data_IF_720072030744
#
_entry.id   IF_720072030744
#
_cell.length_a   1.000
_cell.length_b   1.000
_cell.length_c   1.000
_cell.angle_alpha   90.00
_cell.angle_beta   90.00
_cell.angle_gamma   90.00
#
_symmetry.space_group_name_H-M   'P 1'
#
loop_
_entity.id
_entity.type
_entity.pdbx_description
1 polymer ?
#
# COMPACT_ATOMS: atom_id res chain seq x y z
N UNK A 1 -14.49 -20.83 6.79
CA UNK A 1 -14.58 -20.22 6.12
C UNK A 1 -12.70 -19.45 6.17
N UNK A 2 -12.54 -18.99 5.09
CA UNK A 2 -10.84 -18.68 4.87
C UNK A 2 -10.80 -17.19 4.24
N UNK A 3 -9.94 -17.22 4.77
CA UNK A 3 -9.32 -15.26 4.17
C UNK A 3 -8.33 -15.65 3.43
N UNK A 4 -8.00 -14.75 2.56
CA UNK A 4 -6.46 -15.23 1.78
C UNK A 4 -6.34 -14.03 0.79
N UNK A 5 -5.33 -13.82 0.31
CA UNK A 5 -4.81 -12.56 -0.73
C UNK A 5 -4.58 -13.07 -1.94
N UNK A 6 -4.23 -12.72 -3.10
CA UNK A 6 -3.33 -13.05 -4.22
C UNK A 6 -2.69 -14.24 -4.14
N UNK A 7 -2.13 -15.27 -4.87
CA UNK A 7 -3.00 -15.49 -5.77
C UNK A 7 -3.94 -16.53 -5.60
N UNK A 8 -4.12 -16.37 -4.62
CA UNK A 8 -5.00 -17.77 -3.90
C UNK A 8 -6.74 -17.75 -4.16
N UNK A 9 -6.77 -15.59 -4.26
CA UNK A 9 -8.36 -15.73 -3.65
C UNK A 9 -8.70 -15.63 -5.45
N UNK A 10 -8.20 -15.45 -6.53
CA UNK A 10 -8.10 -15.48 -8.05
C UNK A 10 -8.36 -17.18 -8.36
N UNK A 11 -8.00 -18.19 -7.90
CA UNK A 11 -7.68 -19.74 -7.88
C UNK A 11 -8.92 -20.45 -6.93
N UNK A 12 -9.23 -19.34 -6.21
CA UNK A 12 -10.70 -19.93 -5.23
C UNK A 12 -11.63 -19.14 -5.69
N UNK A 13 -11.71 -18.10 -6.62
CA UNK A 13 -12.55 -18.08 -7.40
C UNK A 13 -13.57 -18.51 -8.80
N UNK A 14 -12.59 -19.44 -9.35
CA UNK A 14 -12.74 -19.65 -9.88
C UNK A 14 -13.13 -21.78 -9.12
N UNK A 15 -12.91 -21.93 -8.80
CA UNK A 15 -13.71 -23.12 -8.23
C UNK A 15 -15.46 -22.74 -7.43
N UNK A 16 -15.92 -23.63 -8.12
CA UNK A 16 -17.40 -23.72 -8.07
C UNK A 16 -17.63 -23.93 -6.05
N UNK A 17 -16.70 -24.90 -5.61
CA UNK A 17 -17.08 -25.06 -4.62
C UNK A 17 -16.95 -23.81 -3.45
N UNK A 18 -16.74 -22.40 -3.48
CA UNK A 18 -16.34 -21.56 -2.89
C UNK A 18 -16.96 -20.08 -3.68
N UNK A 19 -17.74 -19.73 -2.52
CA UNK A 19 -18.22 -18.22 -2.65
C UNK A 19 -17.53 -16.97 -1.80
N UNK A 20 -17.43 -16.09 -2.57
CA UNK A 20 -16.61 -14.72 -2.07
C UNK A 20 -17.74 -14.47 -1.02
N UNK A 21 -17.70 -14.10 0.53
CA UNK A 21 -18.26 -13.67 0.93
C UNK A 21 -18.79 -11.99 1.57
N UNK A 22 -17.35 -11.79 1.86
CA UNK A 22 -16.78 -10.38 1.60
C UNK A 22 -15.01 -10.07 1.34
N UNK A 23 -14.78 -8.77 0.69
CA UNK A 23 -13.70 -8.76 0.87
C UNK A 23 -13.21 -7.40 1.64
N UNK A 24 -12.27 -7.15 1.94
CA UNK A 24 -11.16 -6.50 3.34
C UNK A 24 -12.25 -4.73 2.83
N UNK A 25 -11.75 -4.55 2.06
CA UNK A 25 -12.94 -3.07 1.59
C UNK A 25 -14.28 -2.91 1.79
N UNK A 26 -14.88 -4.02 1.64
CA UNK A 26 -16.17 -4.00 1.70
C UNK A 26 -16.70 -3.82 3.33
N UNK A 27 -15.66 -4.68 4.10
CA UNK A 27 -16.06 -4.38 5.49
C UNK A 27 -15.14 -3.44 6.25
N UNK A 28 -14.09 -2.88 6.11
CA UNK A 28 -13.02 -1.79 6.44
C UNK A 28 -13.87 -0.36 6.34
N UNK A 29 -14.59 -0.31 5.10
CA UNK A 29 -15.40 1.16 4.70
C UNK A 29 -13.87 1.75 3.68
N UNK A 30 -12.57 1.20 3.93
CA UNK A 30 -11.32 2.00 3.40
C UNK A 30 -10.34 1.06 2.79
N UNK A 31 -9.84 1.68 1.50
CA UNK A 31 -8.29 0.52 0.90
C UNK A 31 -7.82 0.19 1.54
N UNK A 32 -7.17 -1.04 2.15
CA UNK A 32 -5.75 -1.31 2.91
C UNK A 32 -4.86 -0.90 1.76
N UNK A 33 -3.68 0.02 2.48
CA UNK A 33 -2.44 0.29 2.42
C UNK A 33 -1.49 0.08 2.90
N UNK A 34 -0.39 -0.44 2.47
CA UNK A 34 0.92 -0.96 3.13
C UNK A 34 1.56 0.58 3.61
N UNK A 35 2.58 0.06 4.97
CA UNK A 35 2.92 1.53 5.37
C UNK A 35 4.34 0.94 5.10
N UNK A 36 5.17 2.18 5.00
CA UNK A 36 6.63 2.79 5.61
C UNK A 36 7.01 2.95 6.83
N UNK A 37 7.55 1.94 7.16
CA UNK A 37 8.06 2.27 8.79
C UNK A 37 9.56 2.23 9.07
N UNK A 38 9.91 3.30 10.09
CA UNK A 38 11.48 3.73 10.27
C UNK A 38 11.60 3.54 11.76
N UNK A 39 12.60 3.77 12.09
CA UNK A 39 12.60 3.50 13.53
C UNK A 39 12.95 5.42 13.84
N UNK A 40 12.88 5.75 15.23
CA UNK A 40 12.64 7.94 14.58
C UNK A 40 14.05 8.19 15.26
N UNK A 41 15.54 7.14 15.48
CA UNK A 41 16.56 8.21 15.15
C UNK A 41 17.09 8.31 13.46
N UNK A 42 16.30 7.44 12.41
CA UNK A 42 16.36 7.31 11.38
C UNK A 42 16.05 8.38 10.90
N UNK A 43 14.46 8.90 11.24
CA UNK A 43 13.97 9.72 10.53
C UNK A 43 14.34 10.78 11.31
N UNK A 44 15.40 11.16 12.42
CA UNK A 44 15.58 12.46 12.55
C UNK A 44 16.94 12.48 12.33
N UNK A 45 17.65 11.53 11.82
CA UNK A 45 19.05 11.97 11.39
C UNK A 45 19.68 11.80 10.16
N UNK A 46 18.89 11.33 9.11
CA UNK A 46 18.81 10.63 7.82
C UNK A 46 17.14 10.86 6.87
N UNK A 47 16.71 12.69 7.42
CA UNK A 47 15.38 12.22 6.78
C UNK A 47 15.75 12.75 5.37
N UNK A 48 16.67 13.55 5.00
CA UNK A 48 16.69 13.92 3.39
C UNK A 48 16.74 12.61 2.55
N UNK A 49 17.55 11.12 3.28
CA UNK A 49 18.01 10.13 2.56
C UNK A 49 16.43 9.19 2.36
N UNK A 50 15.82 9.54 3.79
CA UNK A 50 13.81 9.04 3.47
C UNK A 50 13.55 9.54 2.67
N UNK A 51 13.46 11.13 2.16
CA UNK A 51 12.94 11.53 1.38
C UNK A 51 13.12 11.09 -0.46
N UNK A 52 14.80 11.42 -0.31
CA UNK A 52 15.06 10.55 -1.56
C UNK A 52 14.53 8.93 -1.96
N UNK A 53 14.77 8.30 -0.87
CA UNK A 53 14.08 7.00 -1.41
C UNK A 53 12.75 7.10 -1.06
N UNK A 54 11.77 7.55 -0.78
CA UNK A 54 10.25 7.62 -1.14
C UNK A 54 10.54 8.62 -2.69
N UNK A 55 11.34 9.62 -2.88
CA UNK A 55 11.11 9.98 -4.21
C UNK A 55 11.14 8.95 -5.61
N UNK A 56 12.02 7.58 -5.50
CA UNK A 56 12.12 6.71 -6.13
C UNK A 56 11.56 5.50 -6.14
N UNK A 57 10.93 5.36 -4.77
CA UNK A 57 9.97 4.52 -4.82
C UNK A 57 8.59 4.87 -5.52
N UNK A 58 8.52 6.35 -5.28
CA UNK A 58 6.87 6.69 -5.66
C UNK A 58 7.07 7.03 -7.32
N UNK A 59 8.31 7.03 -7.84
CA UNK A 59 8.46 7.41 -9.31
C UNK A 59 8.44 6.14 -10.00
N UNK A 60 8.63 5.32 -9.10
CA UNK A 60 8.56 3.52 -9.58
C UNK A 60 7.09 2.93 -9.60
N UNK A 61 5.91 3.70 -8.50
CA UNK A 61 4.95 3.26 -8.73
C UNK A 61 4.50 4.31 -9.42
N UNK A 62 4.44 5.28 -9.58
CA UNK A 62 4.10 6.27 -10.67
C UNK A 62 4.44 5.38 -12.38
N UNK A 63 5.28 5.08 -12.98
CA UNK A 63 5.41 4.19 -13.94
C UNK A 63 4.57 3.07 -14.13
N UNK A 64 5.03 2.82 -13.22
CA UNK A 64 3.41 1.17 -13.08
C UNK A 64 2.60 1.15 -13.01
N UNK A 65 1.72 2.46 -12.11
CA UNK A 65 0.41 3.07 -12.57
C UNK A 65 0.21 3.15 -13.67
N UNK A 66 1.08 3.66 -14.82
CA UNK A 66 0.48 3.64 -16.08
C UNK A 66 1.37 3.10 -16.96
N UNK A 67 1.84 1.51 -17.00
CA UNK A 67 2.18 0.63 -17.71
C UNK A 67 1.99 -0.68 -17.16
N UNK A 68 0.80 -0.79 -17.73
CA UNK A 68 0.57 -2.69 -17.02
C UNK A 68 1.43 -3.98 -17.23
N UNK A 69 1.92 -3.32 -18.44
CA UNK A 69 2.79 -4.29 -19.31
C UNK A 69 4.19 -4.40 -18.69
N UNK A 70 4.90 -3.47 -18.20
CA UNK A 70 6.10 -3.23 -17.28
C UNK A 70 5.82 -3.85 -16.10
N UNK A 71 4.32 -3.58 -15.51
CA UNK A 71 3.91 -4.19 -14.20
C UNK A 71 3.72 -5.59 -14.40
N UNK A 72 3.18 -6.05 -14.94
CA UNK A 72 2.65 -7.46 -15.09
C UNK A 72 4.15 -8.39 -15.56
N UNK A 73 5.45 -7.53 -16.64
CA UNK A 73 6.94 -8.36 -16.27
C UNK A 73 7.15 -8.43 -14.71
N UNK A 74 7.97 -7.14 -13.89
CA UNK A 74 8.46 -7.08 -12.83
C UNK A 74 7.80 -7.92 -11.92
N UNK A 75 6.41 -8.09 -11.66
CA UNK A 75 5.10 -8.16 -10.91
C UNK A 75 6.07 -10.56 -10.74
N UNK A 76 5.67 -10.83 -12.04
CA UNK A 76 5.82 -11.95 -12.85
C UNK A 76 7.57 -12.60 -12.04
N UNK A 77 8.42 -11.70 -12.25
CA UNK A 77 9.87 -11.62 -11.87
C UNK A 77 10.19 -11.85 -10.72
N UNK A 78 9.31 -10.69 -9.54
CA UNK A 78 9.00 -10.90 -8.57
C UNK A 78 8.86 -12.38 -7.97
N UNK A 79 7.33 -12.81 -8.12
CA UNK A 79 7.03 -14.24 -7.72
C UNK A 79 7.38 -15.48 -7.91
N UNK A 80 8.32 -14.97 -9.16
CA UNK A 80 9.09 -16.20 -9.79
C UNK A 80 10.42 -16.81 -8.75
N UNK A 81 11.40 -15.26 -8.30
CA UNK A 81 12.03 -15.38 -7.74
C UNK A 81 11.98 -15.57 -6.23
N UNK A 82 10.54 -15.77 -5.59
CA UNK A 82 10.06 -15.84 -4.27
C UNK A 82 10.07 -17.76 -4.29
N UNK A 83 9.50 -18.09 -5.61
CA UNK A 83 9.24 -19.60 -5.71
C UNK A 83 7.81 -19.60 -5.87
N UNK A 84 6.79 -18.54 -5.66
CA UNK A 84 5.54 -18.52 -6.13
C UNK A 84 4.90 -18.72 -7.63
N UNK A 85 4.09 -19.72 -7.95
CA UNK A 85 3.70 -19.94 -8.80
C UNK A 85 2.64 -18.97 -9.03
N UNK A 86 2.87 -18.33 -10.65
CA UNK A 86 1.92 -16.94 -10.99
C UNK A 86 1.36 -17.09 -12.22
N UNK A 87 0.45 -17.24 -12.58
CA UNK A 87 0.05 -17.56 -14.01
C UNK A 87 0.02 -15.59 -14.83
N UNK A 88 -0.15 -15.99 -16.05
CA UNK A 88 -0.41 -14.55 -16.77
C UNK A 88 -1.98 -13.60 -16.36
N UNK A 89 -2.99 -14.89 -16.05
CA UNK A 89 -4.28 -14.68 -15.79
C UNK A 89 -4.33 -14.10 -14.31
N UNK A 90 -3.71 -14.67 -13.55
CA UNK A 90 -3.16 -14.24 -11.82
C UNK A 90 -2.81 -12.85 -12.21
N UNK A 91 -1.91 -12.59 -12.60
CA UNK A 91 -0.94 -11.27 -12.59
C UNK A 91 -1.88 -10.01 -13.02
N UNK A 92 -2.89 -10.30 -14.50
CA UNK A 92 -3.77 -9.80 -15.01
C UNK A 92 -5.04 -9.20 -13.39
N UNK A 93 -5.68 -10.32 -13.05
CA UNK A 93 -6.01 -9.95 -11.53
C UNK A 93 -5.88 -9.46 -10.79
N UNK A 94 -4.35 -9.26 -10.57
CA UNK A 94 -4.01 -8.21 -9.72
C UNK A 94 -3.73 -6.85 -10.31
N UNK A 95 -3.66 -6.88 -11.42
CA UNK A 95 -3.41 -5.53 -12.04
C UNK A 95 -4.84 -4.75 -11.66
N UNK A 96 -5.69 -5.51 -11.97
CA UNK A 96 -7.26 -4.97 -12.24
C UNK A 96 -7.46 -4.22 -10.45
N UNK A 97 -7.01 -5.32 -10.01
CA UNK A 97 -7.53 -5.24 -8.33
C UNK A 97 -6.93 -4.10 -7.40
N UNK A 98 -5.77 -4.10 -7.53
CA UNK A 98 -4.55 -3.41 -7.42
C UNK A 98 -3.95 -1.94 -7.74
N UNK A 99 -4.02 -0.60 -7.31
CA UNK A 99 -3.63 0.43 -7.58
C UNK A 99 -2.51 1.12 -6.98
N UNK A 100 -1.09 1.38 -7.73
CA UNK A 100 -0.21 2.36 -7.05
C UNK A 100 -0.32 3.65 -7.40
N UNK A 101 0.00 4.43 -6.16
CA UNK A 101 0.19 5.80 -5.69
C UNK A 101 0.68 6.42 -7.07
N UNK A 102 0.10 7.43 -7.95
CA UNK A 102 1.21 8.28 -8.63
C UNK A 102 1.07 9.36 -7.79
N UNK A 103 2.16 9.87 -8.30
CA UNK A 103 2.38 11.84 -8.07
C UNK A 103 1.05 12.54 -7.93
N UNK A 104 0.47 12.53 -8.58
CA UNK A 104 -0.86 13.69 -8.67
C UNK A 104 -2.00 12.99 -7.49
N UNK A 105 -2.07 11.40 -7.48
CA UNK A 105 -3.23 10.94 -6.14
C UNK A 105 -2.33 11.38 -4.45
N UNK A 106 -0.60 11.61 -4.62
CA UNK A 106 -0.05 11.95 -3.24
C UNK A 106 -0.21 13.51 -3.47
N UNK A 107 -0.10 14.41 -4.37
CA UNK A 107 -0.31 15.90 -4.20
C UNK A 107 -2.18 16.29 -3.97
N UNK A 108 -2.71 15.51 -4.22
CA UNK A 108 -4.29 15.51 -4.03
C UNK A 108 -5.00 15.05 -2.80
N UNK A 109 -3.75 13.97 -2.19
CA UNK A 109 -4.18 13.10 -0.97
C UNK A 109 -5.48 12.36 -1.16
N UNK A 110 -5.77 11.95 -2.03
CA UNK A 110 -6.54 11.16 -2.32
C UNK A 110 -7.03 9.82 -1.15
N UNK A 111 -5.96 9.47 -1.00
CA UNK A 111 -5.89 8.08 0.09
C UNK A 111 -6.11 8.68 1.68
N UNK A 112 -6.27 9.81 1.76
CA UNK A 112 -6.62 10.67 3.11
C UNK A 112 -5.37 9.53 4.07
N UNK A 113 -4.02 10.50 4.43
CA UNK A 113 -2.95 10.02 4.97
C UNK A 113 -3.22 9.70 6.32
N UNK A 114 -3.14 8.27 6.67
CA UNK A 114 -3.35 7.71 7.66
C UNK A 114 -4.62 7.19 8.13
N UNK A 115 -6.08 7.70 7.66
CA UNK A 115 -7.33 6.95 7.53
C UNK A 115 -7.26 5.76 7.78
N UNK A 116 -6.88 4.69 7.25
CA UNK A 116 -6.44 3.12 7.06
C UNK A 116 -6.09 3.11 8.71
N UNK A 117 -5.27 3.58 8.70
CA UNK A 117 -4.13 2.41 9.72
C UNK A 117 -5.25 3.66 11.89
N UNK A 118 -6.23 4.43 11.69
CA UNK A 118 -7.01 5.17 12.41
C UNK A 118 -8.10 4.30 12.42
N UNK A 119 -8.83 3.72 11.48
CA UNK A 119 -10.11 3.09 10.92
C UNK A 119 -9.81 1.32 11.54
N UNK A 120 -8.85 0.93 11.69
CA UNK A 120 -7.73 -0.08 11.78
C UNK A 120 -7.52 -0.29 13.43
N UNK A 121 -7.45 0.61 13.97
CA UNK A 121 -6.92 0.77 15.22
C UNK A 121 -8.15 1.66 15.96
N UNK A 122 -9.14 1.77 15.41
CA UNK A 122 -10.68 2.33 16.31
C UNK A 122 -11.48 0.32 16.35
N UNK A 123 -10.89 -0.25 14.82
CA UNK A 123 -11.70 -1.30 14.86
C UNK A 123 -11.10 -2.26 16.41
N UNK A 124 -9.57 -1.96 16.48
CA UNK A 124 -9.07 -2.73 17.41
C UNK A 124 -9.34 -2.49 18.84
N UNK A 125 -9.51 -1.44 19.29
CA UNK A 125 -10.10 -1.17 20.24
C UNK A 125 -11.37 -1.38 21.28
N UNK A 126 -12.42 -1.54 20.12
CA UNK A 126 -13.69 -2.01 19.95
C UNK A 126 -13.64 -3.44 20.23
N UNK A 127 -12.94 -4.17 19.71
CA UNK A 127 -12.44 -5.89 19.71
C UNK A 127 -11.84 -6.06 21.03
N UNK A 128 -11.37 -4.54 21.91
CA UNK A 128 -10.37 -5.17 22.95
C UNK A 128 -8.91 -5.66 22.68
N UNK A 129 -8.47 -5.35 21.69
CA UNK A 129 -7.16 -5.92 21.01
C UNK A 129 -6.25 -5.15 21.35
N UNK A 130 -6.50 -3.89 21.76
CA UNK A 130 -5.51 -2.58 22.72
C UNK A 130 -6.17 -1.63 23.28
N UNK A 131 -5.57 -1.10 24.37
CA UNK A 131 -6.26 -0.50 25.21
C UNK A 131 -6.53 0.58 24.64
N UNK A 132 -7.99 1.50 24.97
CA UNK A 132 -8.34 2.65 24.42
C UNK A 132 -7.26 4.01 24.40
N UNK A 133 -6.35 3.86 25.74
CA UNK A 133 -5.84 5.01 25.85
C UNK A 133 -3.99 4.63 25.12
N UNK A 134 -3.81 3.86 24.27
CA UNK A 134 -2.67 3.64 23.06
C UNK A 134 -3.41 3.85 22.23
N UNK A 135 -4.77 4.35 21.22
CA UNK A 135 -5.34 4.73 20.70
C UNK A 135 -4.55 5.54 19.96
N UNK A 136 -4.77 7.20 20.95
CA UNK A 136 -3.66 8.32 20.67
C UNK A 136 -1.96 7.97 19.39
N UNK A 137 -2.03 7.00 20.24
CA UNK A 137 -0.60 6.56 19.93
C UNK A 137 -0.13 6.25 18.64
N UNK A 138 -1.63 5.71 17.88
CA UNK A 138 -1.49 5.24 16.14
C UNK A 138 -1.20 6.67 16.05
N UNK A 139 -2.25 7.67 15.95
CA UNK A 139 -1.80 8.90 15.00
C UNK A 139 -0.40 9.42 15.06
N UNK A 140 -0.56 9.44 16.48
CA UNK A 140 1.25 10.46 16.60
C UNK A 140 2.63 9.37 16.25
N UNK A 141 1.89 8.05 16.12
CA UNK A 141 3.07 7.22 14.84
C UNK A 141 3.46 7.54 13.31
N UNK A 142 2.18 8.52 12.83
CA UNK A 142 2.10 8.72 11.28
C UNK A 142 3.07 10.14 11.59
N UNK A 143 3.41 10.15 9.92
CA UNK A 143 4.18 11.87 10.30
C UNK A 143 4.48 11.85 8.32
N UNK A 144 3.38 12.57 8.47
CA UNK A 144 2.99 13.27 6.52
C UNK A 144 3.84 13.97 6.27
N UNK A 145 4.85 14.76 6.90
CA UNK A 145 5.55 15.63 6.56
C UNK A 145 7.07 15.53 5.48
N UNK A 146 7.00 13.76 5.72
CA UNK A 146 7.99 12.98 4.60
C UNK A 146 7.54 12.92 3.62
N UNK A 147 6.23 13.00 3.29
CA UNK A 147 5.35 12.38 1.76
C UNK A 147 4.90 14.08 1.24
N UNK A 148 5.34 15.40 2.14
CA UNK A 148 5.12 16.59 1.71
C UNK A 148 6.57 17.00 0.91
N UNK A 149 7.21 16.58 1.56
CA UNK A 149 9.18 16.94 1.43
C UNK A 149 9.23 16.09 0.26
N UNK A 150 8.62 14.56 -0.08
CA UNK A 150 9.00 13.90 -1.31
C UNK A 150 8.52 14.50 -2.80
N UNK A 151 7.10 14.90 -1.76
CA UNK A 151 6.45 15.68 -3.32
C UNK A 151 7.30 17.45 -3.72
N UNK A 152 7.72 17.71 -2.77
CA UNK A 152 8.47 18.93 -3.05
C UNK A 152 9.77 18.45 -3.89
N UNK A 153 10.62 17.71 -2.94
CA UNK A 153 11.86 17.51 -3.88
C UNK A 153 11.79 16.92 -5.43
N UNK A 154 10.76 16.03 -5.19
CA UNK A 154 10.50 15.07 -6.95
C UNK A 154 10.35 16.64 -8.23
N UNK A 155 9.24 17.61 -7.23
CA UNK A 155 8.91 19.13 -7.96
C UNK A 155 9.95 19.40 -8.71
N UNK A 156 11.01 19.57 -6.93
CA UNK A 156 12.04 20.46 -7.70
C UNK A 156 13.07 19.78 -8.72
N UNK A 157 13.23 18.34 -8.58
CA UNK A 157 14.45 17.98 -9.39
C UNK A 157 13.92 17.78 -11.13
N UNK A 158 12.63 17.66 -11.52
CA UNK A 158 11.70 17.53 -12.49
C UNK A 158 11.46 18.94 -13.33
N UNK A 159 11.61 20.23 -12.58
CA UNK A 159 11.76 21.84 -12.67
C UNK A 159 13.11 22.33 -13.52
N UNK A 160 14.03 21.62 -13.66
CA UNK A 160 15.58 21.72 -14.59
C UNK A 160 15.13 21.08 -15.84
#
# INVERSE_FOLDING_TARGET
MLATTPPYTSQLAADPNYVKVADLYDVMGAPLVDTISVQNEVAETRGDDLVALLDCLYTAMDILATDDTLRAEYGMRIYASEGTTYTEDDMASEIANQSYFTWDMLREDVYEFGATMINIGAFFVDQGMIEADDYPNIEASMDHSFIERAIAYHDAKNAE
#
